data_IF_392837392630
#
_entry.id   IF_392837392630
#
_cell.length_a   1.000
_cell.length_b   1.000
_cell.length_c   1.000
_cell.angle_alpha   90.00
_cell.angle_beta   90.00
_cell.angle_gamma   90.00
#
_symmetry.space_group_name_H-M   'P 1'
#
loop_
_entity.id
_entity.type
_entity.pdbx_description
1 polymer ?
#
# COMPACT_ATOMS: atom_id res chain seq x y z
N UNK A 1 2.96 -7.63 10.66
CA UNK A 1 2.52 -6.55 9.72
C UNK A 1 3.08 -5.51 9.67
N UNK A 2 4.10 -4.71 8.39
CA UNK A 2 4.95 -3.15 8.38
C UNK A 2 4.25 -2.70 7.89
N UNK A 3 3.85 -1.48 8.66
CA UNK A 3 3.19 0.00 8.52
C UNK A 3 4.44 0.87 7.45
N UNK A 4 4.04 1.15 6.20
CA UNK A 4 5.27 1.37 5.17
C UNK A 4 5.19 2.68 5.01
N UNK A 5 4.03 3.49 5.61
CA UNK A 5 3.41 5.04 5.34
C UNK A 5 2.22 5.54 5.66
N UNK A 6 1.83 5.93 6.05
CA UNK A 6 0.45 7.00 6.59
C UNK A 6 0.53 8.20 6.10
N UNK A 7 -0.88 8.03 4.99
CA UNK A 7 -0.71 9.71 4.29
C UNK A 7 -2.44 10.08 4.48
N UNK A 8 -2.72 10.80 5.22
CA UNK A 8 -3.94 11.63 5.33
C UNK A 8 -4.80 10.56 6.01
N UNK A 9 -5.58 9.71 5.48
CA UNK A 9 -6.88 8.79 6.10
C UNK A 9 -6.83 7.43 5.40
N UNK A 10 -5.43 7.25 4.56
CA UNK A 10 -4.81 5.89 4.04
C UNK A 10 -3.55 5.69 5.09
N UNK A 11 -3.73 4.13 5.42
CA UNK A 11 -2.71 3.66 5.41
C UNK A 11 -2.01 2.45 5.12
N UNK A 12 -0.72 2.94 3.76
CA UNK A 12 -0.20 1.87 3.34
C UNK A 12 0.80 0.75 4.05
N UNK A 13 0.48 -0.46 3.71
CA UNK A 13 1.20 -1.25 5.14
C UNK A 13 1.74 -2.83 3.81
N UNK A 14 2.72 -3.45 4.28
CA UNK A 14 3.02 -4.92 3.64
C UNK A 14 2.68 -5.81 4.85
N UNK A 15 2.10 -7.20 4.64
CA UNK A 15 1.88 -8.36 5.32
C UNK A 15 3.10 -9.20 5.45
N UNK A 16 3.39 -9.93 6.66
CA UNK A 16 4.57 -10.43 6.54
C UNK A 16 4.60 -11.75 5.60
N UNK A 17 3.38 -12.30 5.12
CA UNK A 17 3.23 -13.69 3.65
C UNK A 17 3.36 -12.63 3.06
N UNK A 18 3.51 -11.76 2.15
CA UNK A 18 3.69 -11.08 1.49
C UNK A 18 5.12 -10.78 0.92
N UNK A 19 6.02 -11.50 1.90
CA UNK A 19 7.88 -11.45 2.02
C UNK A 19 8.06 -12.58 0.61
N UNK A 20 6.91 -13.39 0.11
CA UNK A 20 7.77 -14.48 -1.00
C UNK A 20 7.24 -13.82 -2.38
N UNK A 21 6.15 -13.00 -2.31
CA UNK A 21 5.46 -12.43 -4.18
C UNK A 21 6.96 -11.80 -4.15
N UNK A 22 6.91 -12.60 -5.27
CA UNK A 22 7.74 -12.15 -6.62
C UNK A 22 7.75 -10.89 -7.33
N UNK A 23 6.38 -10.12 -6.80
CA UNK A 23 6.01 -8.80 -7.64
C UNK A 23 5.39 -7.65 -6.25
N UNK A 24 6.27 -6.78 -6.70
CA UNK A 24 5.79 -5.62 -5.74
C UNK A 24 4.80 -5.36 -5.88
N UNK A 25 3.99 -4.99 -4.38
CA UNK A 25 2.81 -4.72 -4.29
C UNK A 25 2.66 -3.68 -2.84
N UNK A 26 1.52 -3.30 -2.26
CA UNK A 26 1.09 -2.76 -1.40
C UNK A 26 -0.17 -2.95 -0.90
N UNK A 27 -0.69 -2.92 -0.09
CA UNK A 27 -1.88 -2.91 0.58
C UNK A 27 -2.36 -1.51 1.13
N UNK A 28 -3.39 -0.80 1.09
CA UNK A 28 -4.04 0.06 1.33
C UNK A 28 -5.01 0.44 2.09
N UNK A 29 -5.47 0.67 3.14
CA UNK A 29 -6.51 0.50 4.18
C UNK A 29 -6.53 1.70 4.59
N UNK A 30 -8.39 1.71 4.41
CA UNK A 30 -8.92 2.72 5.18
C UNK A 30 -10.07 2.43 6.31
N UNK A 31 -9.79 2.94 7.58
CA UNK A 31 -10.61 2.63 8.65
C UNK A 31 -11.71 4.40 9.07
N UNK A 32 -12.75 3.84 8.98
CA UNK A 32 -14.05 4.70 9.34
C UNK A 32 -14.91 4.30 9.85
N UNK A 33 -14.82 4.83 11.46
CA UNK A 33 -16.17 4.69 12.21
C UNK A 33 -16.26 3.67 12.28
N UNK A 34 -15.24 2.40 12.43
CA UNK A 34 -15.73 0.69 12.71
C UNK A 34 -15.45 0.23 11.19
N UNK A 35 -15.86 1.10 9.93
CA UNK A 35 -15.54 0.05 8.57
C UNK A 35 -14.31 0.50 8.04
N UNK A 36 -13.53 -0.78 8.25
CA UNK A 36 -12.27 -1.00 7.53
C UNK A 36 -12.37 -1.64 5.90
N UNK A 37 -11.86 -0.58 5.19
CA UNK A 37 -11.92 -1.06 4.13
C UNK A 37 -10.34 -1.06 3.47
N UNK A 38 -10.06 -2.30 2.76
CA UNK A 38 -8.89 -2.60 2.31
C UNK A 38 -8.05 -2.73 0.54
N UNK A 39 -7.75 -2.24 0.28
CA UNK A 39 -7.33 -2.45 -1.12
C UNK A 39 -5.87 -3.23 -1.29
N UNK A 40 -5.67 -3.61 -2.78
CA UNK A 40 -4.03 -4.06 -2.99
C UNK A 40 -4.15 -3.46 -4.61
N UNK A 41 -2.72 -2.83 -4.53
CA UNK A 41 -2.27 -2.56 -5.66
C UNK A 41 -0.10 -3.32 -5.89
N UNK A 42 -0.60 -3.26 -7.37
CA UNK A 42 0.65 -4.07 -7.95
C UNK A 42 1.70 -2.38 -8.31
N UNK A 43 3.02 -2.84 -8.10
CA UNK A 43 3.85 -1.58 -7.81
C UNK A 43 4.80 -1.82 -9.53
N UNK A 44 4.83 -2.82 -10.08
CA UNK A 44 5.73 -3.50 -11.40
C UNK A 44 4.87 -4.12 -12.31
N UNK A 45 5.09 -3.73 -13.63
CA UNK A 45 5.35 -2.78 -13.95
C UNK A 45 4.75 -1.35 -13.84
N UNK A 46 3.75 -1.00 -13.62
CA UNK A 46 3.17 0.22 -13.78
C UNK A 46 2.29 -0.26 -12.15
N UNK A 47 1.82 1.32 -11.88
CA UNK A 47 0.70 1.06 -10.82
C UNK A 47 -0.22 0.45 -11.27
N UNK A 48 -0.79 -0.42 -11.18
CA UNK A 48 -2.03 -1.20 -11.24
C UNK A 48 -2.87 -1.38 -9.79
N UNK A 49 -4.16 -1.95 -9.98
CA UNK A 49 -5.54 -1.93 -9.15
C UNK A 49 -5.44 -3.30 -9.62
N UNK A 50 -5.29 -4.05 -7.96
CA UNK A 50 -5.83 -5.74 -8.54
C UNK A 50 -7.13 -5.88 -8.36
N UNK A 51 -7.93 -5.90 -9.59
CA UNK A 51 -9.57 -5.65 -9.43
C UNK A 51 -10.29 -7.10 -8.52
N UNK A 52 -9.41 -7.78 -8.02
CA UNK A 52 -9.79 -9.40 -6.97
C UNK A 52 -10.27 -8.34 -5.45
N UNK A 53 -9.43 -7.18 -5.55
CA UNK A 53 -8.90 -7.24 -4.24
C UNK A 53 -9.34 -5.77 -3.85
N UNK A 54 -10.35 -4.73 -4.97
CA UNK A 54 -10.53 -3.91 -4.54
C UNK A 54 -11.00 -3.04 -3.26
N UNK A 55 -12.15 -3.95 -2.74
CA UNK A 55 -12.53 -3.89 -1.55
C UNK A 55 -13.83 -3.03 -1.81
N UNK A 56 -14.25 -2.35 -1.21
CA UNK A 56 -15.64 -1.24 -1.12
C UNK A 56 -15.19 0.30 -1.64
N UNK A 57 -14.27 0.08 -2.16
CA UNK A 57 -14.07 1.37 -2.67
C UNK A 57 -14.48 2.08 -4.03
N UNK A 58 -14.59 3.46 -3.84
CA UNK A 58 -15.11 4.26 -4.79
C UNK A 58 -14.41 3.98 -5.75
N UNK A 59 -14.51 4.13 -7.24
CA UNK A 59 -13.48 5.14 -8.09
C UNK A 59 -12.60 6.37 -8.08
N UNK A 60 -13.50 7.47 -7.45
CA UNK A 60 -12.60 8.34 -7.04
C UNK A 60 -11.90 8.25 -5.83
N UNK A 61 -12.11 7.15 -4.98
CA UNK A 61 -10.95 6.79 -3.64
C UNK A 61 -9.95 6.22 -4.11
N UNK A 62 -10.17 5.13 -5.19
CA UNK A 62 -9.18 4.66 -6.11
C UNK A 62 -7.66 5.23 -6.46
N UNK A 63 -8.83 6.38 -7.37
CA UNK A 63 -7.93 7.45 -8.13
C UNK A 63 -7.27 8.27 -7.35
N UNK A 64 -7.48 8.49 -6.20
CA UNK A 64 -6.87 9.05 -5.10
C UNK A 64 -5.89 8.24 -4.37
N UNK A 65 -5.87 7.56 -4.38
CA UNK A 65 -4.95 6.19 -3.93
C UNK A 65 -4.06 5.66 -4.91
N UNK A 66 -4.22 5.76 -5.78
CA UNK A 66 -3.23 5.80 -7.28
C UNK A 66 -2.45 6.74 -7.42
N UNK A 67 -3.06 8.25 -6.93
CA UNK A 67 -2.05 9.23 -7.25
C UNK A 67 -1.31 9.55 -5.85
N UNK A 68 -1.50 9.05 -4.98
CA UNK A 68 -0.79 9.39 -3.70
C UNK A 68 0.05 8.06 -3.54
N UNK A 69 -0.08 6.48 -4.25
CA UNK A 69 1.10 5.85 -4.59
C UNK A 69 1.90 6.08 -5.69
N UNK A 70 1.75 6.84 -6.76
CA UNK A 70 2.59 7.65 -7.90
C UNK A 70 3.69 8.65 -7.26
N UNK A 71 2.96 10.11 -6.41
CA UNK A 71 3.59 10.87 -6.06
C UNK A 71 4.88 10.16 -4.81
N UNK A 72 4.61 9.22 -3.95
CA UNK A 72 5.63 8.39 -2.98
C UNK A 72 6.25 7.28 -3.35
N UNK A 73 6.19 6.84 -5.11
CA UNK A 73 6.35 5.46 -5.01
C UNK A 73 8.02 5.23 -4.91
N UNK A 74 8.91 6.33 -5.03
CA UNK A 74 10.21 6.35 -4.71
C UNK A 74 10.22 5.53 -3.18
N UNK A 75 9.96 6.77 -2.51
CA UNK A 75 9.22 6.35 -0.57
C UNK A 75 8.68 4.87 0.05
N UNK A 76 7.96 4.67 -0.93
CA UNK A 76 7.64 3.29 -0.92
C UNK A 76 8.32 1.81 -1.25
N UNK A 77 9.03 2.00 -2.61
CA UNK A 77 9.41 1.22 -2.64
C UNK A 77 10.47 1.29 -2.17
N UNK A 78 11.48 1.98 -1.52
CA UNK A 78 12.49 2.48 -0.47
C UNK A 78 11.87 1.81 0.77
N UNK A 79 11.07 1.44 1.41
CA UNK A 79 10.73 0.97 2.49
C UNK A 79 10.19 -0.57 2.25
N UNK A 80 9.63 -0.94 0.65
CA UNK A 80 9.25 -2.54 0.33
C UNK A 80 11.19 -2.94 0.25
N UNK A 81 11.88 -2.25 -0.28
CA UNK A 81 13.81 -3.15 -0.40
C UNK A 81 13.99 -3.18 1.41
N UNK A 82 13.76 -2.42 1.94
CA UNK A 82 13.95 -2.56 3.94
C UNK A 82 13.09 -3.87 3.83
N UNK A 83 12.10 -3.41 3.68
CA UNK A 83 11.13 -5.02 3.98
C UNK A 83 11.87 -6.35 3.21
N UNK A 84 12.03 -6.00 2.07
CA UNK A 84 12.94 -7.58 1.72
C UNK A 84 13.88 -8.03 2.23
N UNK A 85 14.48 -7.16 2.55
CA UNK A 85 16.08 -7.44 3.01
C UNK A 85 16.19 -7.94 4.49
N UNK A 86 14.63 -7.90 4.89
CA UNK A 86 14.50 -8.66 6.56
C UNK A 86 14.70 -6.95 6.99
N UNK A 87 14.75 -6.41 7.11
CA UNK A 87 15.29 -4.91 7.81
C UNK A 87 14.13 -4.41 8.26
N UNK A 88 14.21 -3.55 9.41
CA UNK A 88 13.12 -2.72 10.42
C UNK A 88 12.72 -1.74 9.13
N UNK A 89 11.52 -1.86 8.61
CA UNK A 89 10.24 -0.73 8.25
C UNK A 89 10.24 0.16 9.15
N UNK A 90 10.20 1.37 8.95
CA UNK A 90 9.41 2.38 9.53
C UNK A 90 8.33 3.16 9.19
N UNK A 91 6.81 3.68 9.99
CA UNK A 91 6.16 4.00 9.88
C UNK A 91 6.42 5.52 9.38
N UNK A 92 6.31 5.81 7.90
CA UNK A 92 6.33 7.57 7.91
C UNK A 92 5.10 8.26 7.87
N UNK A 93 4.96 9.32 8.47
CA UNK A 93 3.78 9.70 8.58
C UNK A 93 3.91 11.11 7.92
N UNK A 94 2.91 11.59 7.08
CA UNK A 94 2.82 12.67 6.15
C UNK A 94 1.72 13.05 6.12
#
# INVERSE_FOLDING_TARGET
MGKILVLLRYVFLIYSVDINETRRHIHVTHNVAGYKKSCKFWLEPEVSLDENKKGDFTEIELREIRNLIEENKDLILRQLDLFYQSKPVKSIKK
#
